data_IF_408232489086
#
_entry.id   IF_408232489086
#
_cell.length_a   1.000
_cell.length_b   1.000
_cell.length_c   1.000
_cell.angle_alpha   90.00
_cell.angle_beta   90.00
_cell.angle_gamma   90.00
#
_symmetry.space_group_name_H-M   'P 1'
#
loop_
_entity.id
_entity.type
_entity.pdbx_description
1 polymer ?
#
# COMPACT_ATOMS: atom_id res chain seq x y z
N UNK A 1 -6.23 13.15 4.81
CA UNK A 1 -4.82 11.79 4.72
C UNK A 1 -3.68 12.60 4.86
N UNK A 2 -3.45 13.10 3.09
CA UNK A 2 -2.40 13.60 2.45
C UNK A 2 -1.86 15.15 3.14
N UNK A 3 -2.68 16.08 3.88
CA UNK A 3 -2.30 17.07 5.05
C UNK A 3 -2.20 16.76 6.03
N UNK A 4 -2.25 15.48 6.53
CA UNK A 4 -2.16 15.32 7.82
C UNK A 4 -0.23 14.02 8.01
N UNK A 5 0.03 13.84 7.05
CA UNK A 5 1.37 13.31 6.33
C UNK A 5 2.16 13.77 5.93
N UNK A 6 1.98 14.68 5.56
CA UNK A 6 2.99 15.76 4.56
C UNK A 6 4.12 16.10 4.89
N UNK A 7 4.65 16.01 6.57
CA UNK A 7 6.10 15.37 7.33
C UNK A 7 6.56 14.53 7.03
N UNK A 8 5.56 13.34 6.49
CA UNK A 8 6.45 11.94 6.16
C UNK A 8 7.01 11.97 4.42
N UNK A 9 8.08 10.86 4.61
CA UNK A 9 8.20 10.99 3.22
C UNK A 9 7.99 9.15 2.74
N UNK A 10 7.11 8.66 3.35
CA UNK A 10 6.52 7.12 2.92
C UNK A 10 5.81 7.36 1.89
N UNK A 11 5.52 6.21 1.01
CA UNK A 11 4.93 6.53 0.01
C UNK A 11 3.07 6.04 0.73
N UNK A 12 2.07 7.09 0.22
CA UNK A 12 0.59 6.71 -0.11
C UNK A 12 0.23 6.36 -1.00
N UNK A 13 -1.25 5.03 -0.91
CA UNK A 13 -1.44 4.68 -1.67
C UNK A 13 -3.34 4.34 -1.57
N UNK A 14 -4.03 4.85 -2.53
CA UNK A 14 -5.45 4.92 -2.46
C UNK A 14 -5.94 3.49 -3.41
N UNK A 15 -7.66 2.83 -2.98
CA UNK A 15 -7.73 2.15 -3.65
C UNK A 15 -7.20 0.85 -3.73
N UNK A 16 -6.38 0.73 -2.39
CA UNK A 16 -5.49 -0.52 -2.62
C UNK A 16 -7.03 -2.18 -2.26
N UNK A 17 -6.13 -2.97 -3.17
CA UNK A 17 -7.49 -3.67 -2.42
C UNK A 17 -7.62 -4.84 -1.79
N UNK A 18 -7.77 -4.21 -0.60
CA UNK A 18 -7.53 -4.47 0.61
C UNK A 18 -9.41 -4.55 1.69
N UNK A 19 -10.00 -5.03 2.31
CA UNK A 19 -11.07 -5.21 2.95
C UNK A 19 -12.26 -5.61 2.59
N UNK A 20 -13.55 -5.09 3.06
CA UNK A 20 -14.39 -5.17 2.84
C UNK A 20 -15.18 -4.22 1.25
N UNK A 21 -14.43 -5.31 0.00
CA UNK A 21 -14.70 -5.10 -1.27
C UNK A 21 -14.73 -6.10 -1.68
N UNK A 22 -15.20 -6.61 -2.93
CA UNK A 22 -15.78 -7.08 -3.76
C UNK A 22 -14.20 -8.03 -4.13
N UNK A 23 -13.42 -6.93 -5.06
CA UNK A 23 -11.78 -7.55 -5.32
C UNK A 23 -11.35 -7.03 -3.80
N UNK A 24 -10.81 -8.30 -3.29
CA UNK A 24 -10.29 -8.38 -2.11
C UNK A 24 -9.39 -9.51 -2.03
N UNK A 25 -7.86 -9.40 -2.20
CA UNK A 25 -6.78 -9.75 -2.10
C UNK A 25 -5.92 -10.26 -0.96
N UNK A 26 -5.93 -11.37 -0.39
CA UNK A 26 -5.02 -11.40 1.00
C UNK A 26 -3.60 -10.77 0.95
N UNK A 27 -3.61 -9.88 2.35
CA UNK A 27 -2.32 -9.11 2.90
C UNK A 27 -1.88 -10.30 4.09
N UNK A 28 -0.80 -10.75 3.80
CA UNK A 28 -0.31 -11.60 4.48
C UNK A 28 0.66 -10.44 5.82
N UNK A 29 0.27 -11.23 6.85
CA UNK A 29 0.80 -9.90 7.80
C UNK A 29 1.66 -10.62 8.78
N UNK A 30 2.79 -9.69 9.79
CA UNK A 30 3.61 -10.41 10.43
C UNK A 30 4.69 -10.61 9.37
N UNK A 31 5.25 -10.46 8.35
CA UNK A 31 6.16 -9.97 7.53
C UNK A 31 6.34 -8.56 6.98
N UNK A 32 7.86 -8.31 6.26
CA UNK A 32 8.23 -6.95 5.87
C UNK A 32 8.02 -6.96 4.37
N UNK A 33 7.32 -5.86 3.87
CA UNK A 33 6.89 -5.40 2.81
C UNK A 33 8.25 -4.36 1.92
N UNK A 34 7.72 -4.11 0.69
CA UNK A 34 8.02 -2.64 0.16
C UNK A 34 7.20 -2.91 -0.69
N UNK A 35 6.77 -1.37 -0.92
CA UNK A 35 4.82 -0.31 -1.18
C UNK A 35 6.01 0.22 -1.88
N UNK A 36 5.89 0.22 -3.83
CA UNK A 36 6.31 0.88 -4.69
C UNK A 36 5.37 1.23 -4.90
N UNK A 37 5.27 3.29 -5.34
CA UNK A 37 3.62 3.69 -5.76
C UNK A 37 4.39 4.78 -6.96
N UNK A 38 3.94 4.52 -7.91
CA UNK A 38 4.15 5.58 -9.27
C UNK A 38 3.30 6.03 -9.97
N UNK A 39 3.19 7.06 -10.80
CA UNK A 39 2.01 7.63 -11.31
C UNK A 39 0.93 6.56 -11.97
N UNK A 40 2.03 5.24 -12.57
CA UNK A 40 0.92 4.12 -13.41
C UNK A 40 0.89 3.40 -13.11
N UNK A 41 1.63 2.91 -11.90
CA UNK A 41 1.34 1.81 -11.07
C UNK A 41 1.42 1.20 -9.01
N UNK A 42 1.47 0.69 -8.82
CA UNK A 42 1.32 0.16 -7.53
C UNK A 42 2.09 -1.62 -7.22
N UNK A 43 2.70 -1.42 -6.51
CA UNK A 43 3.26 -2.84 -6.27
C UNK A 43 3.70 -2.78 -5.20
N UNK A 44 3.28 -3.99 -4.23
CA UNK A 44 3.68 -4.11 -3.07
C UNK A 44 4.63 -5.53 -3.15
N UNK A 45 5.34 -5.84 -2.52
CA UNK A 45 6.03 -7.14 -2.67
C UNK A 45 6.50 -7.68 -1.15
N UNK A 46 6.66 -8.96 -0.59
CA UNK A 46 7.07 -9.49 0.33
C UNK A 46 8.58 -9.41 0.26
N UNK A 47 9.20 -8.57 1.55
CA UNK A 47 11.01 -8.40 0.99
C UNK A 47 11.65 -9.80 1.82
N UNK A 48 12.27 -10.58 1.23
CA UNK A 48 13.05 -11.79 1.97
C UNK A 48 13.98 -11.02 2.26
#
# INVERSE_FOLDING_TARGET
VLEKVKEYNYPVCFDFPVGHQKNNYALKCGVLHKLTVTTDSINLEEIQ
#
